data_IF_787993144746
#
_entry.id   IF_787993144746
#
_cell.length_a   1.000
_cell.length_b   1.000
_cell.length_c   1.000
_cell.angle_alpha   90.00
_cell.angle_beta   90.00
_cell.angle_gamma   90.00
#
_symmetry.space_group_name_H-M   'P 1'
#
loop_
_entity.id
_entity.type
_entity.pdbx_description
1 polymer ?
#
# COMPACT_ATOMS: atom_id res chain seq x y z
N UNK A 1 17.16 -3.32 1.65
CA UNK A 1 16.99 -2.99 2.81
C UNK A 1 15.55 -2.96 3.00
N UNK A 2 15.05 -3.21 4.20
CA UNK A 2 13.74 -2.80 4.22
C UNK A 2 13.67 -1.50 5.38
N UNK A 3 13.19 -0.89 4.98
CA UNK A 3 12.67 0.59 5.40
C UNK A 3 11.54 0.79 5.53
N UNK A 4 11.24 1.38 6.65
CA UNK A 4 9.72 1.45 7.13
C UNK A 4 9.39 2.65 6.65
N UNK A 5 8.01 2.47 5.19
CA UNK A 5 7.45 4.03 5.22
C UNK A 5 6.30 4.22 5.31
N UNK A 6 5.77 5.28 5.62
CA UNK A 6 4.77 5.70 6.71
C UNK A 6 3.45 5.92 6.06
N UNK A 7 2.33 5.14 5.86
CA UNK A 7 0.98 5.33 5.04
C UNK A 7 0.05 6.08 6.20
N UNK A 8 -1.01 6.65 5.72
CA UNK A 8 -2.27 6.76 6.75
C UNK A 8 -3.04 5.60 6.18
N UNK A 9 -3.47 4.81 7.38
CA UNK A 9 -4.16 3.59 6.68
C UNK A 9 -5.60 3.87 6.19
N UNK A 10 -5.96 5.51 6.47
CA UNK A 10 -7.63 6.21 5.78
C UNK A 10 -7.21 6.22 4.51
N UNK A 11 -5.66 6.42 4.11
CA UNK A 11 -5.52 6.35 2.52
C UNK A 11 -5.90 5.25 1.94
N UNK A 12 -5.54 3.97 2.11
CA UNK A 12 -5.98 2.68 1.66
C UNK A 12 -6.89 2.19 0.90
N UNK A 13 -6.43 1.82 -0.88
CA UNK A 13 -7.32 1.96 -1.45
C UNK A 13 -8.16 0.84 -1.17
N UNK A 14 -7.34 -0.30 -0.94
CA UNK A 14 -8.13 -1.39 -0.54
C UNK A 14 -7.08 -2.47 0.43
N UNK A 15 -7.49 -3.29 1.35
CA UNK A 15 -6.65 -4.14 1.95
C UNK A 15 -7.53 -5.39 2.54
N UNK A 16 -6.39 -6.44 2.50
CA UNK A 16 -6.35 -7.91 2.98
C UNK A 16 -5.50 -8.37 4.17
N UNK A 17 -6.12 -9.73 4.76
CA UNK A 17 -5.22 -10.36 5.39
C UNK A 17 -4.14 -11.07 4.50
N UNK A 18 -4.54 -11.32 3.23
CA UNK A 18 -3.93 -12.17 2.44
C UNK A 18 -3.01 -11.46 1.26
N UNK A 19 -2.08 -11.37 1.43
CA UNK A 19 -1.00 -10.74 -0.22
C UNK A 19 -1.62 -10.80 -1.60
N UNK A 20 -2.00 -12.13 -1.23
CA UNK A 20 -2.35 -12.54 -2.98
C UNK A 20 -3.63 -11.79 -3.16
N UNK A 21 -4.68 -11.36 -1.99
CA UNK A 21 -6.15 -10.91 -2.61
C UNK A 21 -5.60 -9.63 -2.40
N UNK A 22 -4.96 -8.75 -1.64
CA UNK A 22 -4.21 -7.64 -1.93
C UNK A 22 -3.99 -7.36 -3.17
N UNK A 23 -3.02 -7.88 -3.93
CA UNK A 23 -1.79 -8.12 -4.91
C UNK A 23 -3.37 -7.90 -6.04
N UNK A 24 -4.06 -9.08 -6.07
CA UNK A 24 -5.13 -8.81 -6.57
C UNK A 24 -5.82 -7.91 -7.15
N UNK A 25 -6.03 -7.14 -5.96
CA UNK A 25 -7.16 -5.83 -6.08
C UNK A 25 -6.21 -4.65 -6.34
N UNK A 26 -4.96 -4.56 -6.18
CA UNK A 26 -4.06 -3.49 -6.64
C UNK A 26 -3.85 -3.94 -8.46
N UNK A 27 -3.88 -4.65 -9.03
CA UNK A 27 -4.09 -4.97 -10.12
C UNK A 27 -5.26 -4.82 -10.80
N UNK A 28 -6.38 -4.84 -9.86
CA UNK A 28 -7.56 -4.46 -10.83
C UNK A 28 -7.89 -2.94 -10.62
N UNK A 29 -7.66 -2.27 -9.73
CA UNK A 29 -7.44 -0.55 -9.60
C UNK A 29 -6.88 -0.17 -10.53
N UNK A 30 -5.77 -0.42 -10.78
CA UNK A 30 -4.47 -0.44 -12.05
C UNK A 30 -5.49 -0.25 -13.27
N UNK A 31 -5.85 -1.56 -13.76
CA UNK A 31 -6.73 -1.65 -14.95
C UNK A 31 -8.08 -0.48 -15.22
N UNK A 32 -8.81 -0.66 -13.67
CA UNK A 32 -9.77 0.16 -14.18
C UNK A 32 -9.60 2.01 -13.81
N UNK A 33 -8.63 2.13 -12.88
CA UNK A 33 -8.05 3.58 -13.41
C UNK A 33 -7.17 3.77 -13.70
N UNK A 34 -6.56 3.75 -15.01
CA UNK A 34 -5.42 4.33 -15.35
C UNK A 34 -4.71 5.37 -15.01
N UNK A 35 -4.64 5.44 -13.73
CA UNK A 35 -4.39 7.65 -13.63
C UNK A 35 -2.91 7.62 -14.13
N UNK A 36 -1.69 6.77 -14.14
CA UNK A 36 -0.38 6.88 -14.04
C UNK A 36 0.34 7.11 -13.10
N UNK A 37 -0.48 6.60 -11.96
CA UNK A 37 0.29 6.62 -10.54
C UNK A 37 0.50 5.55 -10.18
N UNK A 38 1.62 5.30 -9.77
CA UNK A 38 2.14 3.81 -9.49
C UNK A 38 1.32 3.72 -7.89
N UNK A 39 1.23 2.23 -7.78
CA UNK A 39 0.10 1.58 -6.89
C UNK A 39 1.25 0.30 -6.22
N UNK A 40 1.24 0.58 -5.35
CA UNK A 40 2.33 -0.37 -3.82
C UNK A 40 0.99 -1.05 -2.88
N UNK A 41 1.95 -2.38 -2.55
CA UNK A 41 1.22 -2.75 -1.51
C UNK A 41 1.87 -2.76 -0.58
N UNK A 42 2.10 -2.52 0.94
CA UNK A 42 2.58 -2.22 1.54
C UNK A 42 1.87 -2.85 2.77
N UNK A 43 2.93 -3.51 3.67
CA UNK A 43 2.32 -4.73 4.84
C UNK A 43 2.54 -3.53 6.42
N UNK A 44 1.33 -3.37 6.96
CA UNK A 44 1.18 -2.64 8.04
C UNK A 44 2.07 -3.37 9.23
N UNK A 45 2.86 -2.52 9.64
CA UNK A 45 3.87 -3.79 10.97
C UNK A 45 3.06 -3.75 11.98
N UNK A 46 2.44 -3.16 12.29
CA UNK A 46 1.35 -3.09 13.56
C UNK A 46 0.50 -4.08 13.31
N UNK A 47 -0.14 -4.55 12.49
CA UNK A 47 -1.45 -5.53 12.53
C UNK A 47 -0.84 -6.35 11.32
N UNK A 48 -0.13 -6.58 10.68
CA UNK A 48 0.24 -7.08 9.08
C UNK A 48 -0.84 -7.27 8.43
N UNK A 49 -1.42 -6.56 8.19
CA UNK A 49 -2.93 -6.47 7.12
C UNK A 49 -1.58 -5.31 5.83
N UNK A 50 -2.39 -6.33 4.67
CA UNK A 50 -1.63 -5.90 3.43
C UNK A 50 -2.45 -4.66 3.10
N UNK A 51 -2.05 -3.89 2.55
CA UNK A 51 -2.90 -2.71 2.13
C UNK A 51 -2.11 -2.08 0.86
N UNK A 52 -3.50 -1.79 0.13
CA UNK A 52 -2.77 -1.49 -1.05
C UNK A 52 -3.02 0.54 -1.59
N UNK A 53 -1.52 1.15 -1.53
CA UNK A 53 -1.79 2.98 -1.81
C UNK A 53 -1.16 3.01 -2.94
N UNK A 54 -1.55 4.64 -3.12
CA UNK A 54 -0.77 5.30 -4.24
C UNK A 54 0.38 5.59 -3.68
N UNK A 55 1.77 5.45 -4.61
CA UNK A 55 2.89 5.54 -4.16
C UNK A 55 3.20 6.85 -3.64
N UNK A 56 2.34 7.93 -4.22
CA UNK A 56 2.12 8.95 -4.06
C UNK A 56 1.51 9.72 -2.46
N UNK A 57 1.26 8.62 -2.28
CA UNK A 57 0.38 8.52 -0.57
C UNK A 57 1.39 9.10 0.66
N UNK A 58 2.12 8.15 0.44
CA UNK A 58 3.52 8.18 1.37
C UNK A 58 3.71 9.33 2.18
N UNK A 59 3.66 9.50 3.72
CA UNK A 59 3.54 10.72 4.44
C UNK A 59 5.26 10.90 4.81
N UNK A 60 5.70 11.67 5.12
CA UNK A 60 6.79 12.30 5.60
C UNK A 60 6.51 12.60 7.28
N UNK A 61 7.91 12.64 7.57
CA UNK A 61 7.73 13.10 9.44
C UNK A 61 7.36 12.24 10.06
N UNK A 62 7.21 10.80 9.81
CA UNK A 62 6.49 9.64 10.00
C UNK A 62 5.07 10.06 10.96
N UNK A 63 4.21 10.46 9.84
CA UNK A 63 2.76 10.50 10.45
C UNK A 63 2.69 9.43 9.97
N UNK A 64 1.30 9.16 9.98
CA UNK A 64 0.77 7.72 9.68
C UNK A 64 1.29 6.90 10.74
N UNK A 65 1.65 5.42 10.21
CA UNK A 65 1.36 4.02 10.47
C UNK A 65 2.84 3.68 9.88
N UNK A 66 3.70 2.96 10.32
CA UNK A 66 4.68 2.15 9.58
C UNK A 66 4.62 0.94 9.03
N UNK A 67 5.04 0.80 7.74
CA UNK A 67 4.46 -0.01 6.71
C UNK A 67 5.68 -0.46 5.84
N UNK A 68 6.10 -2.17 5.50
CA UNK A 68 7.44 -2.06 4.33
C UNK A 68 6.58 -2.18 3.28
N UNK A 69 6.91 -1.87 1.86
CA UNK A 69 6.61 -2.42 0.93
C UNK A 69 6.88 -3.62 0.42
N UNK A 70 5.94 -4.58 -0.22
CA UNK A 70 6.23 -5.45 -0.43
C UNK A 70 6.20 -5.92 -1.81
N UNK A 71 5.16 -4.92 -2.88
CA UNK A 71 5.45 -5.35 -4.13
C UNK A 71 4.63 -3.66 -4.87
N UNK A 72 5.25 -3.57 -5.43
CA UNK A 72 4.95 -2.36 -6.70
C UNK A 72 4.33 -2.99 -7.88
N UNK A 73 3.65 -2.25 -8.34
CA UNK A 73 2.06 -2.73 -9.43
C UNK A 73 2.28 -1.90 -10.66
#
# INVERSE_FOLDING_TARGET
MNEAVFFNPGDAIASSHDFKEARRSAQIIKAERPTGRQIVIAENDKNGVYAVYYADSVKQNHAGEAHHIKDKI
#
